data_IF_977090796232
#
_entry.id   IF_977090796232
#
_cell.length_a   1.000
_cell.length_b   1.000
_cell.length_c   1.000
_cell.angle_alpha   90.00
_cell.angle_beta   90.00
_cell.angle_gamma   90.00
#
_symmetry.space_group_name_H-M   'P 1'
#
loop_
_entity.id
_entity.type
_entity.pdbx_description
1 polymer ?
#
# COMPACT_ATOMS: atom_id res chain seq x y z
N UNK A 1 -17.69 22.51 -14.13
CA UNK A 1 -18.54 23.69 -14.32
C UNK A 1 -16.79 24.79 -15.08
N UNK A 2 -16.67 24.77 -15.70
CA UNK A 2 -15.68 26.12 -16.28
C UNK A 2 -15.93 27.64 -16.17
N UNK A 3 -15.51 28.02 -15.03
CA UNK A 3 -15.73 29.61 -14.28
C UNK A 3 -15.35 29.98 -15.33
N UNK A 4 -15.94 31.00 -16.32
CA UNK A 4 -15.60 31.90 -16.88
C UNK A 4 -15.00 33.25 -16.19
N UNK A 5 -15.56 33.21 -14.32
CA UNK A 5 -15.07 34.25 -13.73
C UNK A 5 -13.51 34.50 -13.47
N UNK A 6 -13.14 35.88 -13.36
CA UNK A 6 -11.60 36.33 -12.68
C UNK A 6 -11.64 35.61 -11.93
N UNK A 7 -10.84 34.63 -11.76
CA UNK A 7 -9.89 34.19 -10.22
C UNK A 7 -9.24 35.35 -9.64
N UNK A 8 -9.41 35.48 -8.39
CA UNK A 8 -8.62 37.01 -7.68
C UNK A 8 -6.73 36.76 -8.06
N UNK A 9 -6.92 38.05 -8.67
CA UNK A 9 -5.49 37.92 -9.77
C UNK A 9 -4.48 38.19 -8.22
N UNK A 10 -4.37 37.96 -6.89
CA UNK A 10 -3.62 38.40 -6.24
C UNK A 10 -3.09 37.08 -5.48
N UNK A 11 -3.99 35.49 -6.07
CA UNK A 11 -3.95 34.60 -5.23
C UNK A 11 -2.54 33.71 -6.32
N UNK A 12 -1.67 32.92 -5.30
CA UNK A 12 -0.42 32.15 -5.74
C UNK A 12 -0.83 31.29 -6.36
N UNK A 13 -0.15 30.64 -7.43
CA UNK A 13 -0.36 29.39 -8.23
C UNK A 13 0.41 28.23 -7.03
N UNK A 14 0.89 27.27 -6.79
CA UNK A 14 1.44 25.86 -6.19
C UNK A 14 1.58 25.23 -7.34
N UNK A 15 2.79 25.26 -7.63
CA UNK A 15 3.59 24.39 -9.00
C UNK A 15 3.93 23.48 -8.30
N UNK A 16 4.24 22.87 -6.72
CA UNK A 16 4.94 21.43 -6.05
C UNK A 16 4.11 21.05 -5.90
N UNK A 17 2.56 20.85 -6.49
CA UNK A 17 1.48 19.26 -6.10
C UNK A 17 1.90 18.50 -6.56
N UNK A 18 2.73 18.09 -7.61
CA UNK A 18 3.23 16.67 -7.87
C UNK A 18 2.60 16.52 -9.29
N UNK A 19 0.81 17.56 -9.76
CA UNK A 19 -0.35 16.84 -10.71
C UNK A 19 0.28 17.63 -12.04
N UNK A 20 0.56 17.22 -13.17
CA UNK A 20 -0.15 18.09 -14.12
C UNK A 20 -0.76 18.99 -13.85
N UNK A 21 -0.80 20.15 -15.14
CA UNK A 21 -1.87 21.48 -15.73
C UNK A 21 -2.42 20.88 -16.64
N UNK A 22 -2.19 19.67 -16.72
CA UNK A 22 -3.25 19.17 -18.44
C UNK A 22 -4.49 18.98 -17.96
N UNK A 23 -5.68 19.22 -18.78
CA UNK A 23 -6.58 18.91 -18.88
C UNK A 23 -7.24 16.97 -18.20
N UNK A 24 -6.88 16.70 -17.37
CA UNK A 24 -7.17 14.99 -16.96
C UNK A 24 -8.48 14.62 -16.93
N UNK A 25 -9.77 15.64 -16.98
CA UNK A 25 -11.34 15.00 -16.77
C UNK A 25 -11.81 14.74 -15.05
N UNK A 26 -12.49 14.72 -14.56
CA UNK A 26 -12.84 13.85 -13.78
C UNK A 26 -12.15 14.70 -12.52
N UNK A 27 -12.30 13.84 -11.19
CA UNK A 27 -11.64 14.29 -9.62
C UNK A 27 -9.88 13.77 -9.60
N UNK A 28 -9.34 14.45 -9.56
CA UNK A 28 -7.73 13.84 -9.04
C UNK A 28 -7.20 12.83 -8.17
N UNK A 29 -8.15 13.02 -6.90
CA UNK A 29 -8.04 11.98 -5.73
C UNK A 29 -10.07 11.53 -5.41
N UNK A 30 -9.74 10.66 -5.34
CA UNK A 30 -11.44 9.52 -4.77
C UNK A 30 -11.37 10.02 -3.53
N UNK A 31 -12.57 10.03 -2.94
CA UNK A 31 -12.79 10.03 -1.41
C UNK A 31 -12.59 9.34 -0.71
N UNK A 32 -11.35 8.14 -1.08
CA UNK A 32 -11.10 7.19 -0.35
C UNK A 32 -9.29 7.71 0.20
N UNK A 33 -8.66 8.73 -0.92
CA UNK A 33 -7.85 9.95 -0.64
C UNK A 33 -7.09 8.85 -1.84
N UNK A 34 -7.27 7.84 -2.29
CA UNK A 34 -6.59 7.12 -3.66
C UNK A 34 -6.77 8.14 -4.57
N UNK A 35 -5.38 8.12 -5.57
CA UNK A 35 -4.90 9.02 -6.38
C UNK A 35 -6.09 8.54 -7.79
N UNK A 36 -6.40 8.86 -8.12
CA UNK A 36 -7.45 8.33 -9.33
C UNK A 36 -6.40 9.48 -10.99
N UNK A 37 -5.29 8.42 -10.73
CA UNK A 37 -4.53 8.73 -11.59
C UNK A 37 -3.80 7.33 -12.65
N UNK A 38 -3.81 7.42 -14.08
CA UNK A 38 -3.01 6.38 -14.75
C UNK A 38 -1.99 6.88 -15.14
N UNK A 39 -0.67 6.07 -14.67
CA UNK A 39 0.51 6.21 -14.96
C UNK A 39 0.68 5.51 -16.47
N UNK A 40 0.90 6.45 -17.69
CA UNK A 40 1.73 5.42 -19.11
C UNK A 40 2.57 5.62 -19.19
N UNK A 41 3.34 5.04 -19.98
CA UNK A 41 5.47 5.35 -20.59
C UNK A 41 5.69 4.45 -19.84
N UNK A 42 5.84 3.33 -18.71
CA UNK A 42 6.59 2.56 -18.51
C UNK A 42 6.07 0.95 -18.73
N UNK A 43 7.00 0.28 -18.95
CA UNK A 43 6.45 -1.34 -19.11
C UNK A 43 5.95 -1.94 -17.70
N UNK A 44 4.85 -2.72 -17.90
CA UNK A 44 4.82 -3.31 -16.38
C UNK A 44 6.12 -3.89 -15.19
N UNK A 45 6.57 -4.40 -16.22
CA UNK A 45 8.01 -5.00 -15.21
C UNK A 45 8.81 -3.96 -14.31
N UNK A 46 8.69 -2.93 -14.86
CA UNK A 46 9.81 -1.91 -14.26
C UNK A 46 8.83 -1.36 -13.38
N UNK A 47 7.36 -1.50 -13.79
CA UNK A 47 6.33 -1.11 -12.40
C UNK A 47 6.18 -1.52 -11.31
N UNK A 48 6.23 -3.04 -11.91
CA UNK A 48 5.74 -3.86 -10.51
C UNK A 48 6.58 -4.13 -9.34
N UNK A 49 6.21 -3.39 -8.53
CA UNK A 49 7.37 -3.99 -7.16
C UNK A 49 6.83 -5.32 -6.10
N UNK A 50 7.76 -6.31 -6.40
CA UNK A 50 7.02 -7.06 -5.39
C UNK A 50 6.98 -7.04 -3.96
N UNK A 51 7.70 -6.41 -3.54
CA UNK A 51 7.98 -5.79 -2.05
C UNK A 51 7.05 -4.87 -1.52
N UNK A 52 6.57 -3.82 -2.41
CA UNK A 52 5.92 -2.64 -2.13
C UNK A 52 3.81 -3.55 -2.43
N UNK A 53 4.21 -4.93 -3.54
CA UNK A 53 2.80 -5.30 -3.45
C UNK A 53 2.25 -6.39 -2.16
N UNK A 54 3.48 -6.72 -1.82
CA UNK A 54 3.73 -8.08 -0.57
C UNK A 54 3.25 -7.03 0.71
N UNK A 55 3.58 -5.99 0.54
CA UNK A 55 2.94 -5.15 2.12
C UNK A 55 1.94 -4.33 2.19
N UNK A 56 1.10 -4.41 0.94
CA UNK A 56 0.01 -3.56 0.55
C UNK A 56 -1.10 -4.12 0.19
N UNK A 57 -1.15 -5.33 0.08
CA UNK A 57 -2.21 -6.25 -0.24
C UNK A 57 -2.85 -6.98 1.43
N UNK A 58 -4.10 -7.32 1.38
CA UNK A 58 -5.00 -7.36 2.02
C UNK A 58 -4.14 -8.62 2.71
N UNK A 59 -4.58 -8.70 4.40
CA UNK A 59 -4.01 -9.96 5.17
C UNK A 59 -4.12 -11.39 4.71
N UNK A 60 -5.46 -11.49 4.07
CA UNK A 60 -5.86 -12.68 3.60
C UNK A 60 -4.90 -13.58 2.06
N UNK A 61 -4.84 -12.19 1.27
CA UNK A 61 -4.05 -12.62 0.45
C UNK A 61 -2.78 -12.63 0.82
N UNK A 62 -2.02 -12.21 1.55
CA UNK A 62 -0.46 -12.24 1.76
C UNK A 62 -0.51 -13.60 2.03
N UNK A 63 -1.31 -13.77 3.75
CA UNK A 63 -1.40 -15.79 4.03
C UNK A 63 -1.94 -16.63 3.14
N UNK A 64 -2.41 -16.13 1.78
CA UNK A 64 -2.54 -17.05 0.47
C UNK A 64 -1.39 -17.00 -0.27
N UNK A 65 -0.88 -16.30 -0.43
CA UNK A 65 1.14 -16.16 -0.83
C UNK A 65 1.66 -17.04 -0.52
N UNK A 66 2.02 -16.96 0.80
CA UNK A 66 2.75 -17.31 1.95
C UNK A 66 2.61 -19.13 1.79
N UNK A 67 0.98 -19.54 2.15
CA UNK A 67 0.71 -20.91 1.89
C UNK A 67 0.52 -21.32 0.75
N UNK A 68 0.57 -20.78 -0.68
CA UNK A 68 0.96 -21.47 -2.52
C UNK A 68 2.29 -21.28 -2.15
N UNK A 69 3.24 -20.01 -1.73
CA UNK A 69 4.65 -20.57 -2.02
C UNK A 69 5.54 -21.63 -1.27
N UNK A 70 4.86 -21.69 0.11
CA UNK A 70 5.38 -23.34 0.57
C UNK A 70 4.67 -24.61 0.21
N UNK A 71 3.67 -24.81 -0.24
CA UNK A 71 2.79 -26.10 -0.97
C UNK A 71 3.89 -25.97 -2.45
N UNK A 72 4.01 -25.01 -3.33
CA UNK A 72 4.17 -24.82 -4.26
C UNK A 72 5.88 -25.05 -4.25
N UNK A 73 6.61 -24.66 -3.59
CA UNK A 73 8.33 -24.88 -3.42
C UNK A 73 8.54 -26.17 -2.64
N UNK A 74 7.53 -27.14 -1.91
CA UNK A 74 8.13 -28.18 -1.59
C UNK A 74 7.53 -29.25 -2.27
N UNK A 75 6.28 -29.02 -3.46
CA UNK A 75 6.12 -29.59 -4.63
C UNK A 75 7.50 -29.95 -5.19
N UNK A 76 8.05 -28.78 -5.88
CA UNK A 76 9.51 -28.65 -6.71
C UNK A 76 10.54 -29.68 -5.63
N UNK A 77 10.58 -29.32 -4.59
CA UNK A 77 11.37 -29.88 -4.20
C UNK A 77 11.20 -31.68 -3.63
N UNK A 78 10.11 -32.47 -3.56
CA UNK A 78 9.60 -33.34 -3.76
C UNK A 78 9.52 -33.59 -5.43
N UNK A 79 9.44 -33.17 -6.45
CA UNK A 79 9.91 -33.50 -7.82
C UNK A 79 10.96 -33.85 -7.87
N UNK A 80 12.46 -32.66 -7.60
CA UNK A 80 13.63 -33.11 -7.97
C UNK A 80 13.90 -33.98 -7.45
N UNK A 81 13.47 -34.38 -5.59
CA UNK A 81 13.57 -35.77 -4.79
C UNK A 81 13.34 -37.16 -5.80
N UNK A 82 12.23 -37.40 -6.57
CA UNK A 82 11.87 -38.04 -7.57
C UNK A 82 12.73 -38.19 -8.11
N UNK A 83 13.00 -37.24 -9.19
CA UNK A 83 14.04 -37.31 -10.09
C UNK A 83 15.51 -38.21 -9.93
N UNK A 84 15.94 -37.78 -8.33
CA UNK A 84 17.14 -38.18 -7.96
C UNK A 84 16.56 -40.09 -7.87
N UNK A 85 15.80 -40.48 -7.24
CA UNK A 85 15.10 -41.67 -7.15
C UNK A 85 15.38 -41.99 -5.75
N UNK A 86 14.53 -42.98 -5.47
CA UNK A 86 13.68 -43.13 -4.03
C UNK A 86 14.83 -43.90 -3.35
N UNK A 87 15.66 -44.77 -3.94
CA UNK A 87 16.87 -45.37 -3.24
C UNK A 87 17.81 -44.64 -2.38
N UNK A 88 17.71 -43.08 -2.47
CA UNK A 88 18.43 -42.40 -2.26
C UNK A 88 17.73 -42.41 -0.68
N UNK A 89 17.07 -42.62 -0.25
CA UNK A 89 16.29 -42.68 1.18
C UNK A 89 15.89 -44.09 1.93
N UNK A 90 16.06 -44.12 2.94
CA UNK A 90 15.52 -44.55 3.83
C UNK A 90 14.27 -44.69 4.68
N UNK A 91 13.72 -45.20 5.10
CA UNK A 91 12.47 -45.07 5.96
C UNK A 91 10.85 -44.97 5.11
N UNK A 92 11.26 -45.25 3.66
CA UNK A 92 9.89 -45.34 2.96
C UNK A 92 9.09 -46.42 2.84
N UNK A 93 7.95 -46.57 3.41
CA UNK A 93 7.22 -47.52 3.40
C UNK A 93 6.16 -47.89 2.80
N UNK A 94 5.95 -46.95 1.85
CA UNK A 94 4.39 -47.09 0.84
C UNK A 94 5.36 -48.16 -0.31
N UNK A 95 4.32 -48.75 -0.88
CA UNK A 95 4.69 -49.71 -2.31
C UNK A 95 3.90 -48.82 -3.50
N UNK A 96 2.98 -48.08 -3.66
CA UNK A 96 2.59 -47.48 -4.61
C UNK A 96 2.84 -46.39 -4.86
N UNK A 97 3.08 -45.65 -6.14
CA UNK A 97 4.13 -44.49 -6.69
C UNK A 97 3.57 -43.46 -5.86
N UNK A 98 1.86 -43.08 -5.67
CA UNK A 98 1.37 -42.03 -5.04
C UNK A 98 1.93 -42.22 -3.43
N UNK A 99 1.85 -43.39 -2.88
CA UNK A 99 2.24 -43.45 -1.46
C UNK A 99 3.85 -42.52 -1.65
N UNK A 100 4.60 -43.20 -2.18
CA UNK A 100 5.52 -42.81 -1.91
C UNK A 100 6.17 -41.39 -2.62
N UNK A 101 5.19 -40.94 -3.45
CA UNK A 101 5.37 -39.28 -3.91
C UNK A 101 5.00 -38.54 -2.26
N UNK A 102 4.01 -39.08 -1.46
CA UNK A 102 3.51 -38.16 -0.51
C UNK A 102 3.97 -38.30 0.68
N UNK A 103 4.69 -39.90 0.99
CA UNK A 103 6.00 -39.69 1.81
C UNK A 103 7.66 -38.47 1.35
N UNK A 104 7.51 -38.39 0.09
CA UNK A 104 8.66 -37.62 0.27
C UNK A 104 8.20 -35.93 0.01
N UNK A 105 7.09 -35.71 -0.19
CA UNK A 105 6.58 -34.66 -0.02
C UNK A 105 6.58 -34.27 1.55
N UNK A 106 6.22 -35.07 2.26
CA UNK A 106 6.72 -35.26 3.86
C UNK A 106 7.83 -34.99 4.30
N UNK A 107 8.61 -35.39 3.84
CA UNK A 107 10.48 -35.11 4.15
C UNK A 107 10.39 -33.74 3.60
N UNK A 108 10.59 -33.45 2.25
CA UNK A 108 10.06 -32.27 1.79
C UNK A 108 9.96 -30.93 3.04
N UNK A 109 8.67 -31.13 3.29
CA UNK A 109 7.81 -29.95 4.36
C UNK A 109 8.90 -30.01 5.84
N UNK A 110 9.47 -31.75 6.08
CA UNK A 110 9.87 -31.20 7.07
C UNK A 110 11.60 -30.63 7.25
N UNK A 111 12.14 -31.02 6.19
CA UNK A 111 13.31 -30.55 5.92
C UNK A 111 13.23 -28.78 6.03
N UNK A 112 12.47 -28.29 4.84
CA UNK A 112 12.46 -27.25 4.39
C UNK A 112 11.33 -25.94 5.75
N UNK A 113 10.99 -26.95 6.71
CA UNK A 113 10.97 -26.26 8.25
C UNK A 113 12.06 -26.58 8.94
N UNK A 114 12.67 -27.41 8.97
CA UNK A 114 13.55 -27.94 9.85
C UNK A 114 12.98 -28.57 11.27
N UNK A 115 11.71 -29.27 11.05
CA UNK A 115 11.38 -30.23 12.00
C UNK A 115 11.79 -31.42 12.03
N UNK A 116 12.59 -32.16 10.70
CA UNK A 116 12.95 -33.54 10.71
C UNK A 116 12.39 -34.43 11.46
N UNK A 117 11.25 -35.03 11.58
CA UNK A 117 10.53 -35.90 12.59
C UNK A 117 11.72 -37.62 12.28
N UNK A 118 12.36 -37.70 11.33
CA UNK A 118 13.89 -38.64 11.05
C UNK A 118 12.63 -39.98 10.73
N UNK A 119 11.89 -40.08 10.31
CA UNK A 119 11.34 -41.21 9.68
C UNK A 119 11.87 -41.40 8.43
N UNK A 120 11.62 -41.07 7.67
CA UNK A 120 12.14 -40.50 6.26
C UNK A 120 13.56 -39.85 6.17
N UNK A 121 14.98 -40.36 6.30
CA UNK A 121 16.41 -39.72 5.94
C UNK A 121 16.88 -39.91 4.35
N UNK A 122 17.76 -39.23 4.27
CA UNK A 122 18.52 -39.07 3.19
C UNK A 122 19.64 -39.78 3.30
N UNK A 123 20.18 -40.90 2.44
CA UNK A 123 21.58 -41.95 2.64
C UNK A 123 22.36 -41.72 1.52
N UNK A 124 21.93 -40.98 0.48
CA UNK A 124 22.70 -41.14 -0.91
C UNK A 124 23.26 -39.03 -0.66
N UNK A 125 24.56 -39.10 -1.09
CA UNK A 125 24.93 -38.07 -1.31
C UNK A 125 24.43 -36.91 -2.35
N UNK A 126 23.98 -37.35 -3.15
CA UNK A 126 22.80 -36.53 -4.12
C UNK A 126 21.54 -35.93 -3.35
N UNK A 127 21.06 -36.90 -2.52
CA UNK A 127 19.85 -36.38 -1.84
C UNK A 127 19.99 -35.89 -0.67
N UNK A 128 21.17 -35.91 0.27
CA UNK A 128 21.56 -35.03 1.40
C UNK A 128 22.10 -33.85 1.11
N UNK A 129 22.89 -33.44 -0.59
CA UNK A 129 23.22 -32.35 -0.55
C UNK A 129 21.65 -31.58 -0.99
N UNK A 130 20.75 -32.36 -1.82
CA UNK A 130 19.33 -31.43 -1.94
C UNK A 130 18.58 -31.06 -0.52
N UNK A 131 18.81 -31.73 0.07
CA UNK A 131 18.12 -31.52 1.52
C UNK A 131 18.68 -30.16 2.18
N UNK A 132 20.29 -30.50 2.00
CA UNK A 132 20.95 -29.30 2.41
C UNK A 132 20.66 -27.88 1.90
N UNK A 133 20.38 -27.87 0.80
CA UNK A 133 20.13 -26.55 -0.12
C UNK A 133 18.92 -26.18 0.38
N UNK A 134 17.70 -27.34 0.32
CA UNK A 134 15.93 -27.23 0.85
C UNK A 134 16.46 -26.66 2.16
N UNK A 135 16.87 -27.07 3.18
CA UNK A 135 17.31 -26.59 4.56
C UNK A 135 17.27 -25.04 4.61
N UNK A 136 18.35 -24.69 3.82
CA UNK A 136 19.04 -23.47 3.92
C UNK A 136 17.82 -22.75 3.13
N UNK A 137 17.15 -22.79 2.24
CA UNK A 137 16.26 -21.99 1.11
C UNK A 137 14.81 -21.60 2.45
N UNK A 138 14.41 -22.77 2.94
CA UNK A 138 13.27 -22.89 4.00
C UNK A 138 13.96 -21.86 5.13
N UNK A 139 15.04 -21.84 5.58
CA UNK A 139 15.59 -20.87 6.23
C UNK A 139 15.54 -19.39 5.78
N UNK A 140 15.86 -18.93 5.01
CA UNK A 140 16.07 -17.94 4.25
C UNK A 140 14.29 -17.41 3.71
N UNK A 141 13.96 -18.31 3.52
CA UNK A 141 12.03 -17.70 3.14
C UNK A 141 11.57 -17.62 4.86
N UNK A 142 11.69 -17.88 6.18
CA UNK A 142 11.30 -17.85 7.18
C UNK A 142 11.55 -16.47 7.83
N UNK A 143 12.84 -16.00 7.61
CA UNK A 143 13.69 -14.64 7.38
C UNK A 143 13.03 -14.04 6.79
N UNK A 144 12.57 -13.89 5.72
CA UNK A 144 12.17 -12.58 4.52
C UNK A 144 10.18 -12.92 4.94
N UNK A 145 9.96 -14.07 5.23
CA UNK A 145 8.45 -14.17 5.59
C UNK A 145 8.58 -12.92 6.68
N UNK A 146 9.07 -13.45 7.97
CA UNK A 146 8.81 -13.01 9.39
C UNK A 146 9.07 -11.18 8.86
N UNK A 147 10.12 -11.08 8.00
CA UNK A 147 10.30 -9.46 7.90
C UNK A 147 9.63 -8.95 7.13
N UNK A 148 8.52 -9.27 6.35
CA UNK A 148 7.41 -9.16 5.68
C UNK A 148 6.25 -8.91 6.80
N UNK A 149 6.10 -9.98 7.40
CA UNK A 149 4.74 -9.68 8.52
C UNK A 149 5.14 -8.66 9.65
N UNK A 150 6.73 -8.44 9.84
CA UNK A 150 6.88 -7.61 10.99
C UNK A 150 6.73 -5.77 9.89
N UNK A 151 7.13 -5.95 8.66
CA UNK A 151 7.08 -4.29 7.75
C UNK A 151 5.67 -4.27 7.66
N UNK A 152 4.73 -5.07 7.28
CA UNK A 152 2.87 -4.79 7.36
C UNK A 152 2.48 -4.36 8.97
N UNK A 153 3.23 -4.81 10.18
CA UNK A 153 2.69 -4.36 11.45
C UNK A 153 2.81 -3.32 11.79
N UNK A 154 4.56 -3.02 11.35
CA UNK A 154 5.11 -1.46 11.98
C UNK A 154 4.96 -0.23 10.70
N UNK A 155 4.06 -1.13 9.68
CA UNK A 155 3.65 0.81 8.53
C UNK A 155 2.43 1.04 9.27
N UNK A 156 3.16 2.46 9.75
CA UNK A 156 1.87 3.33 10.24
C UNK A 156 0.52 3.63 9.68
N UNK A 157 -0.58 3.54 10.36
CA UNK A 157 -1.65 3.79 10.17
C UNK A 157 -2.47 5.24 10.83
N UNK A 158 -2.72 6.29 9.97
CA UNK A 158 -2.88 7.44 10.44
C UNK A 158 -4.68 7.71 11.04
N UNK A 159 -5.39 6.38 10.72
CA UNK A 159 -6.77 6.15 11.53
C UNK A 159 -7.71 7.56 11.43
N UNK A 160 -7.50 8.58 10.49
CA UNK A 160 -8.27 9.60 10.36
C UNK A 160 -9.67 9.47 9.13
N UNK A 161 -10.11 10.06 9.73
CA UNK A 161 -11.76 10.24 8.84
C UNK A 161 -12.16 11.73 9.04
N UNK A 162 -12.88 12.19 7.50
CA UNK A 162 -12.87 13.22 6.48
C UNK A 162 -14.38 13.57 6.78
N UNK A 163 -14.84 14.53 7.54
CA UNK A 163 -16.26 15.36 6.86
C UNK A 163 -17.09 14.87 5.54
N UNK A 164 -17.96 14.52 4.96
CA UNK A 164 -18.47 13.70 3.63
C UNK A 164 -18.45 15.61 2.75
N UNK A 165 -18.97 16.29 3.77
CA UNK A 165 -19.36 17.53 3.18
C UNK A 165 -18.09 18.68 3.33
N UNK A 166 -17.70 19.89 2.98
CA UNK A 166 -17.24 20.72 2.82
C UNK A 166 -18.37 22.19 2.95
N UNK A 167 -18.26 22.71 3.73
CA UNK A 167 -19.16 23.98 3.69
C UNK A 167 -18.89 25.49 3.45
N UNK A 168 -19.48 26.21 2.75
CA UNK A 168 -18.93 27.90 3.19
C UNK A 168 -20.40 28.60 3.89
N UNK A 169 -19.61 28.96 5.29
CA UNK A 169 -20.70 29.78 6.10
C UNK A 169 -19.52 30.45 6.83
N UNK A 170 -20.46 31.54 7.73
CA UNK A 170 -20.12 33.03 8.17
C UNK A 170 -19.02 32.22 9.43
N UNK A 171 -18.09 32.89 9.36
CA UNK A 171 -17.00 32.81 10.38
C UNK A 171 -16.37 33.82 11.07
N UNK A 172 -16.42 34.69 11.81
CA UNK A 172 -16.54 35.70 12.07
C UNK A 172 -16.80 36.67 11.28
N UNK A 173 -16.24 37.92 11.25
CA UNK A 173 -16.46 38.89 10.31
C UNK A 173 -16.89 38.51 8.56
N UNK A 174 -16.04 37.77 8.36
CA UNK A 174 -15.99 36.67 6.83
C UNK A 174 -16.76 35.51 6.66
N UNK A 175 -17.02 34.81 5.16
CA UNK A 175 -17.13 33.78 5.07
C UNK A 175 -15.41 32.93 5.11
N UNK A 176 -15.90 31.36 5.10
CA UNK A 176 -15.10 30.62 5.36
C UNK A 176 -15.44 29.55 4.90
N UNK A 177 -14.61 28.57 3.84
CA UNK A 177 -14.81 27.16 3.22
C UNK A 177 -14.39 26.55 4.40
N UNK A 178 -15.03 25.87 5.00
CA UNK A 178 -14.96 24.82 6.58
C UNK A 178 -15.11 22.92 6.18
N UNK A 179 -14.25 22.33 6.74
CA UNK A 179 -14.93 20.54 6.70
C UNK A 179 -14.06 20.42 7.87
N UNK A 180 -14.26 18.96 8.45
CA UNK A 180 -13.73 18.53 9.72
C UNK A 180 -13.11 17.14 9.39
N UNK A 181 -12.03 17.10 10.60
CA UNK A 181 -11.27 15.74 10.30
C UNK A 181 -11.14 15.51 11.96
N UNK A 182 -11.08 13.51 12.04
CA UNK A 182 -11.54 13.20 13.30
C UNK A 182 -10.25 12.33 13.32
N UNK A 183 -9.97 11.86 14.39
CA UNK A 183 -9.02 10.33 14.50
C UNK A 183 -10.38 9.04 15.58
N UNK A 184 -10.81 8.45 14.82
CA UNK A 184 -11.88 7.42 15.12
C UNK A 184 -11.05 6.50 15.77
N UNK A 185 -9.91 6.41 16.54
CA UNK A 185 -9.65 4.76 17.13
C UNK A 185 -8.82 5.60 18.68
N UNK A 186 -9.29 5.03 19.58
CA UNK A 186 -9.04 4.51 20.60
C UNK A 186 -7.71 4.71 20.82
N UNK A 187 -6.64 5.09 21.51
CA UNK A 187 -5.26 5.10 21.98
C UNK A 187 -4.72 5.27 20.84
N UNK A 188 -4.99 5.91 19.78
CA UNK A 188 -4.38 6.60 18.68
C UNK A 188 -4.25 8.32 18.57
N UNK A 189 -3.40 8.79 19.56
CA UNK A 189 -3.18 10.10 19.78
C UNK A 189 -1.87 10.39 18.26
N UNK A 190 -2.17 11.33 17.72
CA UNK A 190 -1.60 11.58 16.51
C UNK A 190 -1.03 13.45 17.38
N UNK A 191 0.14 13.07 16.97
CA UNK A 191 1.12 14.18 17.93
C UNK A 191 1.73 15.20 16.13
N UNK A 192 1.50 16.40 16.47
CA UNK A 192 2.43 17.39 15.44
C UNK A 192 1.87 17.38 14.24
N UNK A 193 0.28 17.46 14.37
CA UNK A 193 -0.39 17.19 12.83
C UNK A 193 -0.56 18.35 12.51
N UNK A 194 -0.04 18.40 11.25
CA UNK A 194 -0.19 19.45 10.02
C UNK A 194 -1.04 19.16 9.01
N UNK A 195 -1.68 20.23 8.53
CA UNK A 195 -2.99 20.11 7.09
C UNK A 195 -2.74 21.16 6.26
N UNK A 196 -2.39 20.67 4.92
CA UNK A 196 -2.16 21.69 3.53
C UNK A 196 -3.58 21.30 3.05
N UNK A 197 -3.88 21.87 2.78
CA UNK A 197 -5.57 22.31 2.07
C UNK A 197 -4.76 23.07 0.33
N UNK A 198 -4.64 22.02 -0.42
CA UNK A 198 -4.15 22.67 -1.93
C UNK A 198 -5.95 22.51 -2.98
N UNK A 199 -6.19 23.52 -3.23
CA UNK A 199 -7.70 23.69 -4.53
C UNK A 199 -7.02 23.86 -5.72
N UNK A 200 -7.47 22.67 -6.36
CA UNK A 200 -7.67 22.59 -8.20
C UNK A 200 -8.57 23.48 -8.56
N UNK A 201 -8.05 24.30 -9.45
CA UNK A 201 -9.42 25.08 -10.43
C UNK A 201 -8.91 24.61 -12.09
N UNK A 202 -9.87 24.78 -12.39
CA UNK A 202 -9.52 24.63 -14.23
C UNK A 202 -9.82 25.85 -14.71
N UNK A 203 -9.13 26.34 -15.16
CA UNK A 203 -9.05 28.14 -15.44
C UNK A 203 -9.19 27.59 -17.27
N UNK A 204 -9.87 28.58 -18.08
CA UNK A 204 -9.65 28.47 -19.10
C UNK A 204 -8.39 29.70 -20.28
N UNK A 205 -7.46 29.48 -20.06
CA UNK A 205 -7.15 30.69 -20.62
C UNK A 205 -6.39 30.47 -22.17
N UNK A 206 -6.73 31.24 -23.20
CA UNK A 206 -6.53 31.37 -24.68
C UNK A 206 -6.71 30.03 -25.23
N UNK A 207 -7.95 29.77 -25.19
CA UNK A 207 -8.77 28.30 -25.87
C UNK A 207 -7.83 27.15 -25.20
N UNK A 208 -7.26 26.81 -24.61
CA UNK A 208 -6.61 26.13 -23.76
C UNK A 208 -7.10 25.98 -22.25
N UNK A 209 -7.99 24.66 -22.06
CA UNK A 209 -8.70 24.72 -20.69
C UNK A 209 -6.89 23.59 -19.85
N UNK A 210 -6.49 24.40 -18.28
CA UNK A 210 -5.65 24.03 -17.45
C UNK A 210 -6.24 24.03 -16.08
N UNK A 211 -5.32 22.71 -15.74
CA UNK A 211 -5.37 23.34 -14.26
C UNK A 211 -4.36 23.95 -13.33
N UNK A 212 -5.05 24.85 -12.70
CA UNK A 212 -4.43 25.98 -11.88
C UNK A 212 -4.44 25.13 -10.03
N UNK A 213 -3.12 25.03 -9.32
CA UNK A 213 -3.71 24.88 -7.92
C UNK A 213 -3.10 25.78 -7.29
N UNK A 214 -3.54 26.19 -5.89
CA UNK A 214 -3.70 27.41 -5.25
C UNK A 214 -3.49 26.60 -3.54
N UNK A 215 -2.20 26.83 -3.06
CA UNK A 215 -2.15 26.46 -1.69
C UNK A 215 -3.34 27.61 -0.52
N UNK A 216 -4.50 26.59 0.34
CA UNK A 216 -5.03 27.88 0.86
C UNK A 216 -4.82 27.72 2.27
N UNK A 217 -4.73 29.27 2.46
CA UNK A 217 -4.47 29.80 4.02
C UNK A 217 -5.57 29.87 5.08
N UNK A 218 -4.71 28.66 6.10
CA UNK A 218 -5.50 28.51 7.25
C UNK A 218 -5.72 29.04 8.24
N UNK A 219 -6.72 29.05 9.04
CA UNK A 219 -6.44 29.69 10.09
C UNK A 219 -5.86 29.19 10.87
N UNK A 220 -5.72 27.79 11.11
CA UNK A 220 -4.56 27.04 11.82
C UNK A 220 -4.26 25.46 10.97
N UNK A 221 -3.20 25.73 10.25
CA UNK A 221 -2.52 24.53 10.06
C UNK A 221 -1.76 23.21 10.65
N UNK A 222 -1.70 23.68 11.95
CA UNK A 222 -1.29 22.99 12.66
C UNK A 222 -1.75 22.77 14.17
N UNK A 223 -1.76 21.68 14.67
CA UNK A 223 -1.93 21.29 16.17
C UNK A 223 -1.09 20.03 16.79
N UNK A 224 -0.75 20.76 18.01
CA UNK A 224 0.10 19.76 18.59
C UNK A 224 -0.12 18.63 19.13
N UNK A 225 -1.48 18.53 19.14
CA UNK A 225 -2.28 16.68 19.36
C UNK A 225 -3.53 17.12 19.01
N UNK A 226 -4.16 15.81 17.95
CA UNK A 226 -5.48 15.86 17.44
C UNK A 226 -6.28 14.57 18.31
N UNK A 227 -6.77 14.44 19.77
CA UNK A 227 -7.25 13.60 20.49
C UNK A 227 -8.93 13.72 19.95
N UNK A 228 -9.74 14.32 19.28
CA UNK A 228 -11.01 14.17 18.78
C UNK A 228 -11.07 14.41 17.02
N UNK A 229 -12.19 15.57 16.99
CA UNK A 229 -12.31 16.55 15.84
C UNK A 229 -11.44 17.60 15.82
N UNK A 230 -10.75 17.69 14.71
CA UNK A 230 -10.70 19.20 14.45
C UNK A 230 -11.24 19.89 12.80
N UNK A 231 -11.84 20.89 13.17
CA UNK A 231 -12.32 22.09 12.28
C UNK A 231 -11.40 22.75 11.44
N UNK A 232 -11.20 22.37 10.07
CA UNK A 232 -10.14 23.18 9.42
C UNK A 232 -10.84 23.73 8.43
N UNK A 233 -10.51 25.47 9.02
CA UNK A 233 -10.66 26.85 8.54
C UNK A 233 -10.21 27.61 7.26
N UNK A 234 -10.63 27.83 6.18
CA UNK A 234 -9.99 28.59 5.29
C UNK A 234 -10.87 29.57 5.20
N UNK A 235 -10.09 31.28 5.56
CA UNK A 235 -10.92 32.04 5.50
C UNK A 235 -10.98 32.87 3.99
N UNK A 236 -12.10 32.93 3.51
CA UNK A 236 -12.28 33.91 2.16
C UNK A 236 -12.37 35.15 2.58
N UNK A 237 -10.45 35.50 2.81
CA UNK A 237 -10.47 36.92 2.57
C UNK A 237 -9.98 37.11 1.17
N UNK A 238 -9.40 38.58 0.86
CA UNK A 238 -9.16 39.46 -0.17
C UNK A 238 -7.70 38.71 -0.92
N UNK A 239 -7.27 37.77 -0.28
CA UNK A 239 -6.26 36.99 -1.18
C UNK A 239 -6.74 35.63 -1.48
N UNK A 240 -7.63 34.93 -0.82
CA UNK A 240 -8.68 33.64 -1.47
C UNK A 240 -9.09 33.42 -2.83
N UNK A 241 -8.13 32.46 -3.54
CA UNK A 241 -9.08 31.82 -4.62
C UNK A 241 -10.33 31.80 -4.54
N UNK A 242 -11.24 31.58 -3.76
CA UNK A 242 -12.49 31.46 -4.01
C UNK A 242 -13.24 32.83 -3.95
N UNK A 243 -12.81 33.82 -3.21
CA UNK A 243 -13.25 35.13 -3.54
C UNK A 243 -13.91 35.54 -4.81
N UNK A 244 -15.46 35.78 -4.70
CA UNK A 244 -16.44 36.02 -6.18
C UNK A 244 -16.41 34.96 -7.28
N UNK A 245 -16.12 33.72 -6.16
CA UNK A 245 -16.83 31.98 -7.00
C UNK A 245 -18.14 32.37 -6.43
N UNK A 246 -19.61 32.08 -7.21
CA UNK A 246 -20.67 31.72 -7.52
C UNK A 246 -21.19 29.98 -7.29
#
# INVERSE_FOLDING_TARGET
>A
MSTRKKINPVSKTNNDTGFGTSNYGGRFINRDGTYNLRKDGVTFLNRFSLFHTMLNMPLWKFITVIVLFFLTINLLYTFLYWLIGIEGFTGILAESPWGRFKELYFFSTETFTTVGYGRVNPVGDGVNFLAAIEAMSGFLSFAVATGLIYGRFAKPKSHLVFSDYALIAPFQDKKALMFRIASYKDNHNLTDVEIKVNLALQLQENEKSSYKFYNLHLERNRVDTLMMNWTVVHPIDDDSPLLGLS
#
